data_IF_420610854888
#
_entry.id   IF_420610854888
#
_cell.length_a   1.000
_cell.length_b   1.000
_cell.length_c   1.000
_cell.angle_alpha   90.00
_cell.angle_beta   90.00
_cell.angle_gamma   90.00
#
_symmetry.space_group_name_H-M   'P 1'
#
loop_
_entity.id
_entity.type
_entity.pdbx_description
1 polymer ?
#
# COMPACT_ATOMS: atom_id res chain seq x y z
N UNK A 1 2.11 -15.87 2.45
CA UNK A 1 0.94 -16.10 1.85
C UNK A 1 -0.01 -15.27 2.17
N UNK A 2 -0.81 -14.71 1.19
CA UNK A 2 -1.96 -13.66 1.11
C UNK A 2 -3.33 -14.11 2.42
N UNK A 3 -4.06 -13.15 2.91
CA UNK A 3 -5.72 -13.71 3.31
C UNK A 3 -6.61 -13.28 2.39
N UNK A 4 -7.26 -14.45 2.14
CA UNK A 4 -7.99 -13.56 1.31
C UNK A 4 -9.52 -12.95 1.56
N UNK A 5 -9.55 -12.59 2.41
CA UNK A 5 -10.47 -12.07 3.15
C UNK A 5 -10.39 -10.34 3.28
N UNK A 6 -9.19 -10.10 3.27
CA UNK A 6 -8.46 -9.11 3.08
C UNK A 6 -7.90 -8.18 2.13
N UNK A 7 -8.17 -8.99 0.98
CA UNK A 7 -7.99 -8.86 -0.85
C UNK A 7 -9.32 -8.44 -1.25
N UNK A 8 -9.39 -7.30 -2.02
CA UNK A 8 -10.15 -6.48 -2.69
C UNK A 8 -9.68 -6.56 -4.44
N UNK A 9 -10.62 -6.43 -5.10
CA UNK A 9 -10.42 -6.04 -6.63
C UNK A 9 -9.95 -4.95 -6.88
N UNK A 10 -8.78 -4.87 -7.28
CA UNK A 10 -7.74 -3.38 -7.54
C UNK A 10 -6.77 -3.38 -6.75
N UNK A 11 -6.75 -4.43 -5.90
CA UNK A 11 -5.61 -4.53 -4.89
C UNK A 11 -4.16 -5.21 -5.57
N UNK A 12 -3.20 -4.49 -5.26
CA UNK A 12 -1.74 -5.07 -6.00
C UNK A 12 -0.87 -5.76 -5.07
N UNK A 13 -0.98 -6.97 -5.45
CA UNK A 13 -0.03 -8.05 -5.25
C UNK A 13 1.01 -8.56 -5.14
N UNK A 14 2.31 -9.62 -5.05
CA UNK A 14 2.63 -10.31 -5.82
C UNK A 14 2.56 -12.27 -6.16
N UNK A 15 3.49 -12.99 -6.15
CA UNK A 15 3.83 -14.34 -6.49
C UNK A 15 4.52 -14.67 -5.76
N UNK A 16 4.86 -15.37 -4.91
CA UNK A 16 6.07 -15.97 -4.49
C UNK A 16 7.25 -16.80 -5.36
N UNK A 17 6.31 -17.40 -6.27
CA UNK A 17 7.30 -17.68 -7.44
C UNK A 17 6.88 -17.45 -8.59
N UNK A 18 8.39 -15.74 -8.96
CA UNK A 18 8.03 -15.27 -10.14
C UNK A 18 8.70 -15.16 -11.55
N UNK A 19 8.22 -15.33 -12.57
CA UNK A 19 9.26 -15.46 -13.56
C UNK A 19 9.44 -14.52 -14.59
N UNK A 20 10.64 -14.36 -14.93
CA UNK A 20 11.49 -13.32 -15.46
C UNK A 20 10.89 -11.99 -16.27
N UNK A 21 11.29 -10.83 -15.95
CA UNK A 21 10.11 -9.86 -16.19
C UNK A 21 9.34 -9.37 -15.07
N UNK A 22 8.70 -10.40 -14.85
CA UNK A 22 7.35 -10.43 -13.17
C UNK A 22 7.47 -8.81 -12.56
N UNK A 23 6.44 -8.37 -12.29
CA UNK A 23 6.35 -6.92 -11.64
C UNK A 23 5.67 -7.21 -10.66
N UNK A 24 4.27 -7.34 -11.08
CA UNK A 24 3.22 -7.52 -9.38
C UNK A 24 2.00 -7.81 -10.41
N UNK A 25 0.65 -8.04 -9.98
CA UNK A 25 0.02 -8.82 -10.47
C UNK A 25 -1.32 -7.78 -10.05
N UNK A 26 -2.58 -7.17 -10.35
CA UNK A 26 -3.78 -6.46 -9.84
C UNK A 26 -4.75 -7.66 -10.03
N UNK A 27 -5.48 -8.01 -8.52
CA UNK A 27 -6.33 -8.52 -8.41
C UNK A 27 -7.87 -8.18 -9.03
N UNK A 28 -8.40 -9.01 -10.11
CA UNK A 28 -9.65 -8.66 -10.79
C UNK A 28 -10.79 -9.79 -10.27
N UNK A 29 -10.40 -10.71 -9.87
CA UNK A 29 -11.34 -11.57 -9.28
C UNK A 29 -11.03 -12.36 -7.77
N UNK A 30 -12.15 -12.62 -7.25
CA UNK A 30 -11.72 -13.63 -5.85
C UNK A 30 -12.92 -14.42 -6.07
N UNK A 31 -12.53 -16.28 -5.52
CA UNK A 31 -13.66 -16.84 -5.66
C UNK A 31 -13.13 -17.57 -4.26
N UNK A 32 -14.08 -17.04 -3.29
CA UNK A 32 -13.53 -17.56 -1.72
C UNK A 32 -14.33 -19.39 -1.95
N UNK A 33 -15.10 -19.88 -2.76
CA UNK A 33 -15.29 -21.52 -2.86
C UNK A 33 -14.24 -21.96 -3.08
N UNK A 34 -13.22 -21.80 -4.18
CA UNK A 34 -12.33 -22.34 -4.99
C UNK A 34 -10.53 -21.61 -4.28
N UNK A 35 -10.88 -20.69 -3.11
CA UNK A 35 -10.27 -20.25 -2.71
C UNK A 35 -9.04 -19.78 -3.74
N UNK A 36 -9.55 -19.02 -5.13
CA UNK A 36 -9.24 -18.99 -6.19
C UNK A 36 -8.83 -17.18 -6.46
N UNK A 37 -7.91 -17.16 -7.04
CA UNK A 37 -7.62 -15.43 -7.51
C UNK A 37 -7.16 -14.98 -8.62
N UNK A 38 -8.26 -14.25 -9.76
CA UNK A 38 -7.84 -14.26 -10.75
C UNK A 38 -7.35 -12.47 -10.56
N UNK A 39 -6.64 -12.73 -11.36
CA UNK A 39 -5.34 -11.85 -11.80
C UNK A 39 -5.39 -11.28 -12.71
N UNK A 40 -4.53 -10.06 -12.94
CA UNK A 40 -3.73 -9.13 -14.32
C UNK A 40 -2.30 -9.46 -13.78
N UNK A 41 -1.14 -10.54 -14.17
CA UNK A 41 0.25 -9.83 -14.30
C UNK A 41 0.69 -8.82 -15.03
N UNK A 42 1.38 -7.69 -14.61
CA UNK A 42 1.85 -6.91 -15.27
C UNK A 42 3.64 -7.24 -15.21
N UNK A 43 4.49 -7.29 -16.35
CA UNK A 43 5.80 -7.56 -16.71
C UNK A 43 6.80 -6.10 -16.82
N UNK A 44 7.92 -6.13 -16.71
CA UNK A 44 8.90 -4.90 -16.91
C UNK A 44 8.64 -4.08 -18.78
N UNK A 45 7.93 -5.15 -19.72
CA UNK A 45 7.62 -4.53 -21.00
C UNK A 45 6.90 -3.68 -20.91
N UNK A 46 5.69 -4.17 -20.04
CA UNK A 46 4.46 -3.29 -19.94
C UNK A 46 3.25 -4.55 -20.85
N UNK A 47 3.98 -5.88 -20.97
CA UNK A 47 3.10 -7.31 -21.35
C UNK A 47 1.98 -7.25 -20.27
N UNK A 48 0.99 -7.89 -20.17
CA UNK A 48 0.00 -7.83 -19.19
C UNK A 48 -1.02 -9.21 -19.51
N UNK A 49 -1.13 -10.41 -18.45
CA UNK A 49 -1.40 -11.82 -18.89
C UNK A 49 -2.27 -11.89 -17.78
N UNK A 50 -3.28 -12.41 -18.20
CA UNK A 50 -4.32 -12.98 -17.65
C UNK A 50 -4.15 -14.01 -16.69
N UNK A 51 -4.26 -14.47 -15.18
CA UNK A 51 -3.54 -16.02 -14.59
C UNK A 51 -5.00 -16.17 -13.58
N UNK A 52 -4.87 -17.30 -13.29
CA UNK A 52 -5.73 -17.70 -12.11
C UNK A 52 -4.69 -18.47 -11.29
N UNK A 53 -4.69 -18.05 -9.91
CA UNK A 53 -3.79 -18.74 -8.73
C UNK A 53 -4.35 -19.06 -7.73
N UNK A 54 -4.07 -19.65 -7.18
CA UNK A 54 -4.26 -20.06 -5.20
C UNK A 54 -3.89 -18.63 -4.41
N UNK A 55 -4.69 -18.60 -3.76
CA UNK A 55 -4.42 -17.59 -3.07
C UNK A 55 -3.02 -17.80 -1.94
N UNK A 56 -2.80 -18.93 -1.67
CA UNK A 56 -1.53 -19.95 -0.53
C UNK A 56 -0.13 -19.40 -1.89
N UNK A 57 -0.35 -18.98 -2.90
CA UNK A 57 0.86 -18.63 -4.18
C UNK A 57 1.40 -17.22 -3.99
N UNK A 58 -0.26 -16.39 -3.49
CA UNK A 58 0.10 -15.04 -3.44
C UNK A 58 0.50 -14.62 -2.28
N UNK A 59 0.99 -13.32 -2.33
CA UNK A 59 1.83 -12.53 -0.89
C UNK A 59 1.85 -11.19 -1.16
N UNK A 60 1.64 -10.09 -0.33
CA UNK A 60 1.37 -9.14 -0.20
C UNK A 60 2.25 -8.38 -0.89
N UNK A 61 1.97 -7.36 -1.98
CA UNK A 61 3.30 -6.42 -2.37
C UNK A 61 3.55 -5.25 -1.16
N UNK A 62 4.93 -5.52 -1.03
CA UNK A 62 5.44 -4.95 0.22
C UNK A 62 5.87 -3.32 -0.05
N UNK A 63 5.32 -2.48 1.16
CA UNK A 63 5.54 -0.94 1.04
C UNK A 63 7.14 -1.23 1.33
N UNK A 64 7.72 0.04 0.39
CA UNK A 64 9.30 0.24 0.54
C UNK A 64 9.51 2.10 0.72
N UNK A 65 10.29 2.67 1.38
CA UNK A 65 10.33 4.18 1.10
C UNK A 65 10.41 4.66 -0.02
N UNK A 66 11.48 3.77 -0.99
CA UNK A 66 11.84 4.11 -2.23
C UNK A 66 9.98 3.99 -3.43
N UNK A 67 9.04 3.06 -2.76
CA UNK A 67 8.09 3.23 -3.48
C UNK A 67 7.20 4.35 -2.97
N UNK A 68 7.41 4.44 -1.83
CA UNK A 68 6.16 5.55 -1.28
C UNK A 68 6.77 7.05 -2.12
N UNK A 69 8.21 7.19 -2.15
CA UNK A 69 8.75 8.48 -3.41
C UNK A 69 8.48 8.46 -4.62
N UNK A 70 8.67 7.45 -4.77
CA UNK A 70 8.34 7.32 -6.44
C UNK A 70 7.00 7.58 -6.83
N UNK A 71 5.81 7.49 -5.36
CA UNK A 71 4.37 7.98 -5.48
C UNK A 71 4.28 9.38 -5.03
N UNK A 72 5.32 10.12 -4.90
CA UNK A 72 4.97 11.47 -4.09
C UNK A 72 4.58 11.96 -2.69
N UNK A 73 5.34 10.59 -1.85
CA UNK A 73 5.58 11.15 -0.52
C UNK A 73 6.93 11.15 -0.59
N UNK A 74 6.84 12.32 0.99
CA UNK A 74 8.30 12.85 1.38
C UNK A 74 8.66 12.63 2.31
N UNK A 75 10.47 12.64 2.57
CA UNK A 75 10.47 12.19 3.98
C UNK A 75 11.11 13.97 5.08
N UNK A 76 9.92 13.38 5.55
CA UNK A 76 10.16 14.86 6.91
C UNK A 76 10.37 14.41 8.47
N UNK A 77 10.44 15.42 9.18
CA UNK A 77 10.39 15.41 10.75
C UNK A 77 9.45 16.14 11.20
N UNK A 78 8.93 15.25 12.40
CA UNK A 78 8.01 15.93 13.16
C UNK A 78 8.50 15.87 14.94
N UNK A 79 8.48 17.14 15.25
CA UNK A 79 8.76 16.62 16.97
C UNK A 79 10.39 15.95 16.63
N UNK A 80 11.34 15.76 16.13
CA UNK A 80 12.65 14.85 15.89
C UNK A 80 12.35 13.23 15.35
N UNK A 81 11.05 13.32 15.09
CA UNK A 81 10.64 11.86 14.18
C UNK A 81 10.49 11.91 13.25
N UNK A 82 11.53 10.94 12.23
CA UNK A 82 11.56 11.01 10.69
C UNK A 82 10.02 9.95 10.28
N UNK A 83 9.52 10.23 9.58
CA UNK A 83 8.44 9.69 8.59
C UNK A 83 8.43 10.19 7.52
N UNK A 84 7.67 9.53 6.72
CA UNK A 84 7.07 9.72 4.54
C UNK A 84 5.92 10.29 5.19
N UNK A 85 5.47 11.59 4.75
CA UNK A 85 4.79 12.38 4.53
C UNK A 85 3.73 12.57 3.27
N UNK A 86 2.78 12.54 3.41
CA UNK A 86 0.97 12.66 2.19
C UNK A 86 0.79 13.83 2.82
N UNK A 87 0.33 14.44 2.08
CA UNK A 87 -0.66 15.72 2.32
C UNK A 87 -1.99 15.85 1.39
N UNK A 88 -2.84 15.09 1.61
CA UNK A 88 -4.22 15.71 1.35
C UNK A 88 -5.17 16.55 1.76
N UNK A 89 -5.09 17.82 1.93
CA UNK A 89 -5.49 18.85 2.04
C UNK A 89 -7.48 18.63 2.50
N UNK A 90 -7.82 19.12 3.96
CA UNK A 90 -7.02 19.08 5.01
C UNK A 90 -6.06 18.70 5.70
N UNK A 91 -6.17 17.06 5.72
CA UNK A 91 -5.23 15.66 6.66
C UNK A 91 -4.28 15.82 6.15
N UNK A 92 -3.21 15.38 7.00
CA UNK A 92 -1.78 14.77 6.14
C UNK A 92 -1.94 13.28 7.31
N UNK A 93 -1.04 12.35 6.14
CA UNK A 93 -0.93 11.64 6.62
C UNK A 93 1.03 11.13 7.20
N UNK A 94 1.15 10.56 7.97
CA UNK A 94 3.00 10.30 8.42
C UNK A 94 2.87 8.84 8.06
N UNK A 95 3.75 8.35 7.52
CA UNK A 95 4.33 6.73 7.80
C UNK A 95 5.62 6.52 8.79
N UNK A 96 5.58 6.55 9.51
CA UNK A 96 6.82 6.19 10.67
C UNK A 96 7.27 4.64 10.52
N UNK A 97 8.36 4.66 10.10
CA UNK A 97 8.82 3.08 9.99
C UNK A 97 8.52 2.60 12.04
N UNK A 98 8.49 1.56 11.75
CA UNK A 98 7.49 0.49 13.13
C UNK A 98 8.90 0.40 14.00
N UNK A 99 9.03 0.63 15.26
CA UNK A 99 10.03 0.48 16.03
C UNK A 99 10.22 -1.36 15.99
N UNK A 100 9.20 -2.32 15.80
CA UNK A 100 8.98 -3.64 16.45
C UNK A 100 8.99 -4.58 15.27
N UNK A 101 8.71 -3.81 14.07
CA UNK A 101 9.10 -5.08 13.25
C UNK A 101 9.95 -3.84 11.76
N UNK A 102 10.68 -5.22 11.16
CA UNK A 102 11.02 -4.69 9.89
C UNK A 102 10.63 -4.40 8.91
N UNK A 103 10.69 -2.89 7.65
CA UNK A 103 9.61 -3.19 6.95
C UNK A 103 8.34 -3.04 7.10
N UNK A 104 7.99 -2.18 7.93
CA UNK A 104 6.83 -1.74 8.50
C UNK A 104 6.43 -0.38 8.48
N UNK A 105 5.51 -0.16 8.83
CA UNK A 105 5.10 1.72 8.98
C UNK A 105 3.75 1.83 9.60
N UNK A 106 4.14 2.47 11.04
CA UNK A 106 3.08 2.67 11.52
C UNK A 106 2.24 4.16 10.71
N UNK A 107 1.42 3.93 10.40
CA UNK A 107 0.66 5.33 9.99
C UNK A 107 -0.22 6.21 10.83
N UNK A 108 0.13 7.54 11.04
CA UNK A 108 -0.51 8.45 11.74
C UNK A 108 -0.92 9.46 10.46
N UNK A 109 -2.24 9.56 11.13
CA UNK A 109 -3.14 10.72 10.63
C UNK A 109 -3.03 12.17 11.10
N UNK A 110 -2.44 13.18 10.58
CA UNK A 110 -3.10 14.61 11.26
C UNK A 110 -3.96 14.97 10.79
N UNK A 111 -5.10 15.50 11.88
CA UNK A 111 -6.26 16.19 11.16
C UNK A 111 -6.39 17.84 10.17
N UNK A 112 -5.38 18.40 10.61
CA UNK A 112 -4.90 19.64 10.23
C UNK A 112 -3.24 19.58 9.60
N UNK A 113 -3.07 20.71 8.48
CA UNK A 113 -1.53 20.84 7.94
C UNK A 113 -0.39 21.20 8.89
N UNK A 114 -1.22 21.84 10.51
CA UNK A 114 -0.35 21.97 11.41
C UNK A 114 0.63 20.52 12.27
N UNK A 115 0.36 19.80 11.84
CA UNK A 115 1.16 18.30 11.60
C UNK A 115 1.23 17.90 13.31
N UNK A 116 0.67 18.43 14.14
CA UNK A 116 0.65 18.50 15.51
C UNK A 116 0.50 17.21 16.32
N UNK A 117 1.37 16.54 16.79
CA UNK A 117 1.61 14.82 17.26
C UNK A 117 0.33 15.03 18.12
N UNK A 118 -0.39 15.79 19.30
CA UNK A 118 -1.24 16.14 20.40
C UNK A 118 -2.77 15.43 20.03
N UNK A 119 -2.48 15.74 18.30
CA UNK A 119 -3.99 15.75 17.80
C UNK A 119 -3.99 14.46 16.78
N UNK A 120 -2.78 14.06 16.93
CA UNK A 120 -2.36 12.80 15.75
C UNK A 120 -3.83 11.63 16.11
N UNK A 121 -3.89 10.88 15.19
CA UNK A 121 -4.67 9.45 14.98
C UNK A 121 -3.23 8.76 14.92
N UNK A 122 -3.34 7.54 15.57
CA UNK A 122 -2.45 6.70 15.57
C UNK A 122 -2.97 5.27 15.17
N UNK A 123 -2.04 4.53 14.41
CA UNK A 123 -2.77 3.37 13.49
C UNK A 123 -2.54 2.44 13.81
N UNK A 124 -2.76 0.88 13.43
CA UNK A 124 -2.08 -0.08 13.64
C UNK A 124 -0.75 -0.31 12.44
N UNK A 125 0.07 -1.03 12.80
CA UNK A 125 1.38 -0.96 11.67
C UNK A 125 1.25 -1.56 10.19
N UNK A 126 1.13 -1.58 9.19
CA UNK A 126 1.37 -1.92 7.85
C UNK A 126 2.43 -2.26 7.12
N UNK A 127 2.26 -3.31 5.65
CA UNK A 127 3.83 -3.73 5.23
C UNK A 127 3.67 -3.52 4.12
N UNK A 128 2.08 -3.50 3.43
CA UNK A 128 1.57 -3.89 2.26
C UNK A 128 1.10 -3.07 1.71
N UNK A 129 1.05 -2.68 0.29
CA UNK A 129 0.70 -1.46 -0.65
C UNK A 129 -1.08 -1.76 -0.08
N UNK A 130 -1.61 -3.33 -0.01
CA UNK A 130 -3.35 -2.87 0.01
C UNK A 130 -3.70 -2.66 1.17
N UNK A 131 -2.53 -2.93 2.09
CA UNK A 131 -3.22 -2.61 3.42
C UNK A 131 -3.39 -0.89 3.55
N UNK A 132 -2.34 0.34 2.77
CA UNK A 132 -2.06 0.99 2.76
C UNK A 132 -3.24 1.71 2.05
N UNK A 133 -3.58 1.36 0.84
CA UNK A 133 -4.53 1.21 0.00
C UNK A 133 -5.78 1.41 0.89
N UNK A 134 -6.16 0.37 1.14
CA UNK A 134 -7.30 0.54 2.23
C UNK A 134 -7.59 1.61 3.26
N UNK A 135 -6.76 2.31 4.05
CA UNK A 135 -6.37 2.94 4.57
C UNK A 135 -6.91 4.36 4.08
N UNK A 136 -6.34 4.26 2.77
CA UNK A 136 -6.67 5.79 1.87
C UNK A 136 -8.02 5.59 1.64
N UNK A 137 -8.84 4.50 1.31
CA UNK A 137 -9.89 4.52 0.53
C UNK A 137 -11.17 4.68 2.04
N UNK A 138 -10.65 3.92 3.33
CA UNK A 138 -11.35 4.15 4.51
C UNK A 138 -11.61 5.45 4.91
N UNK A 139 -10.62 6.58 4.37
CA UNK A 139 -10.65 8.03 4.64
C UNK A 139 -11.31 8.71 3.58
N UNK A 140 -11.55 7.80 2.75
CA UNK A 140 -12.55 8.16 1.62
C UNK A 140 -11.42 10.00 1.40
N UNK A 141 -9.92 9.87 1.18
CA UNK A 141 -8.39 10.47 0.55
C UNK A 141 -9.32 10.85 -0.93
N UNK A 142 -9.31 11.96 -1.47
CA UNK A 142 -8.94 11.86 -2.99
C UNK A 142 -7.88 12.97 -3.35
N UNK A 143 -7.49 12.40 -4.64
CA UNK A 143 -6.27 13.20 -4.81
C UNK A 143 -6.35 14.63 -5.64
N UNK A 144 -6.02 15.06 -4.75
CA UNK A 144 -5.87 16.94 -5.03
C UNK A 144 -4.61 17.23 -4.76
N UNK A 145 -4.02 16.52 -4.55
CA UNK A 145 -2.08 16.86 -4.32
C UNK A 145 -1.52 16.22 -5.86
N UNK A 146 -0.11 16.36 -5.94
CA UNK A 146 1.09 15.93 -6.64
C UNK A 146 0.98 14.25 -5.60
N UNK A 147 0.31 14.22 -4.86
CA UNK A 147 0.62 12.66 -4.38
C UNK A 147 -0.42 11.58 -5.04
N UNK A 148 0.08 10.64 -5.04
CA UNK A 148 -0.36 9.16 -6.08
C UNK A 148 -1.78 8.84 -4.68
N UNK A 149 -2.68 8.74 -4.74
CA UNK A 149 -3.72 8.17 -3.89
C UNK A 149 -3.73 6.61 -3.97
N UNK A 150 -3.48 6.52 -5.02
CA UNK A 150 -3.63 5.24 -5.83
C UNK A 150 -2.04 4.96 -6.02
N UNK A 151 -1.50 3.69 -4.80
CA UNK A 151 -0.13 3.48 -5.06
C UNK A 151 0.37 2.67 -6.46
N UNK A 152 1.30 3.40 -7.11
CA UNK A 152 1.66 2.46 -8.42
C UNK A 152 3.04 2.09 -8.12
N UNK A 153 3.34 0.61 -8.20
CA UNK A 153 4.90 -0.24 -8.11
C UNK A 153 5.48 0.15 -9.20
#
# INVERSE_FOLDING_TARGET
MINIRDIRIGDIITKENKYEGYKYSIVEGIDNISGTIRHREVYEDGDRQMAISSYEDMSPFPLSEELLKANGWQKSSVNGVSMLFADFEPISIGLRPSALFYDAFCPILFPDSSKRMRDAMFMYEIDSVHELQALLDMWKIRDVSRVSVKIKP
#
